data_IF_928831772923
#
_entry.id   IF_928831772923
#
_cell.length_a   1.000
_cell.length_b   1.000
_cell.length_c   1.000
_cell.angle_alpha   90.00
_cell.angle_beta   90.00
_cell.angle_gamma   90.00
#
_symmetry.space_group_name_H-M   'P 1'
#
loop_
_entity.id
_entity.type
_entity.pdbx_description
1 polymer ?
#
# COMPACT_ATOMS: atom_id res chain seq x y z
N UNK A 1 -25.64 0.17 59.02
CA UNK A 1 -24.60 0.87 60.23
C UNK A 1 -23.98 1.39 58.96
N UNK A 2 -23.98 2.65 59.65
CA UNK A 2 -23.28 3.81 58.70
C UNK A 2 -22.23 4.79 59.80
N UNK A 3 -21.10 4.55 59.26
CA UNK A 3 -19.66 5.55 59.59
C UNK A 3 -19.61 6.86 58.42
N UNK A 4 -20.00 7.75 58.17
CA UNK A 4 -19.73 8.69 57.59
C UNK A 4 -18.51 9.72 58.54
N UNK A 5 -16.98 10.00 57.97
CA UNK A 5 -16.32 10.02 58.48
C UNK A 5 -15.38 11.58 57.72
N UNK A 6 -16.27 13.28 57.47
CA UNK A 6 -16.22 14.37 57.38
C UNK A 6 -14.41 14.55 57.37
N UNK A 7 -13.76 14.88 56.96
CA UNK A 7 -12.87 16.05 57.11
C UNK A 7 -12.81 17.37 56.52
N UNK A 8 -12.43 18.40 57.33
CA UNK A 8 -12.40 19.77 57.01
C UNK A 8 -11.07 19.98 56.67
N UNK A 9 -10.52 20.59 56.04
CA UNK A 9 -9.12 21.31 56.32
C UNK A 9 -8.95 22.68 55.72
N UNK A 10 -9.00 23.43 56.47
CA UNK A 10 -8.73 24.97 56.94
C UNK A 10 -7.63 25.52 55.78
N UNK A 11 -8.59 26.59 55.05
CA UNK A 11 -7.19 27.40 53.89
C UNK A 11 -5.92 28.15 55.01
N UNK A 12 -5.14 28.52 54.25
CA UNK A 12 -4.23 29.30 54.53
C UNK A 12 -4.05 30.10 53.53
N UNK A 13 -4.12 31.32 53.24
CA UNK A 13 -4.07 32.29 52.41
C UNK A 13 -2.62 33.17 52.91
N UNK A 14 -1.42 33.14 51.63
CA UNK A 14 -0.28 33.84 51.88
C UNK A 14 -0.63 34.74 50.67
N UNK A 15 -0.66 35.70 50.82
CA UNK A 15 -0.32 36.78 50.19
C UNK A 15 1.16 37.34 50.13
N UNK A 16 1.69 37.33 48.81
CA UNK A 16 3.54 37.13 48.37
C UNK A 16 3.22 38.13 47.29
N UNK A 17 4.13 39.37 47.25
CA UNK A 17 3.75 40.80 46.60
C UNK A 17 4.63 40.18 45.23
N UNK A 18 4.06 41.30 44.24
CA UNK A 18 4.89 41.29 42.98
C UNK A 18 6.01 41.96 42.90
N UNK A 19 7.03 41.53 42.47
CA UNK A 19 8.13 42.49 42.18
C UNK A 19 8.33 42.13 40.16
N UNK A 20 7.96 43.07 39.69
CA UNK A 20 8.05 43.46 38.19
C UNK A 20 9.43 43.39 38.00
N UNK A 21 9.96 42.49 37.01
CA UNK A 21 11.46 42.40 36.51
C UNK A 21 11.08 42.19 34.89
N UNK A 22 11.05 43.87 34.36
CA UNK A 22 10.91 43.58 32.69
C UNK A 22 12.03 43.18 32.62
N UNK A 23 12.55 42.09 31.78
CA UNK A 23 13.74 41.69 31.15
C UNK A 23 13.07 41.81 29.27
N UNK A 24 13.48 42.73 29.11
CA UNK A 24 13.54 42.68 27.25
C UNK A 24 14.15 41.76 26.81
N UNK A 25 13.93 40.85 26.41
CA UNK A 25 14.41 39.89 25.54
C UNK A 25 14.53 40.30 24.53
N UNK A 26 15.54 40.38 23.64
CA UNK A 26 15.70 40.81 22.35
C UNK A 26 15.36 39.90 21.54
N UNK A 27 14.76 39.69 20.65
CA UNK A 27 14.37 38.69 19.87
C UNK A 27 15.49 38.00 18.51
N UNK A 28 16.12 36.91 19.06
CA UNK A 28 17.22 37.04 17.75
C UNK A 28 16.21 35.83 16.71
N UNK A 29 16.36 36.93 15.55
CA UNK A 29 15.69 36.79 14.15
C UNK A 29 16.33 35.82 13.27
N UNK A 30 17.11 34.73 14.39
CA UNK A 30 17.87 33.65 13.35
C UNK A 30 17.14 32.19 13.68
N UNK A 31 16.39 32.24 14.94
CA UNK A 31 16.21 30.92 15.62
C UNK A 31 14.99 30.02 15.08
N UNK A 32 14.40 30.72 13.76
CA UNK A 32 13.02 29.55 13.24
C UNK A 32 13.31 29.48 11.95
N UNK A 33 14.33 29.03 10.96
CA UNK A 33 14.42 28.50 10.03
C UNK A 33 15.01 27.10 10.18
N UNK A 34 14.57 26.48 10.73
CA UNK A 34 14.22 25.15 10.70
C UNK A 34 13.54 24.87 9.33
N UNK A 35 14.24 24.17 8.53
CA UNK A 35 13.80 24.35 7.09
C UNK A 35 12.91 22.92 7.19
N UNK A 36 11.70 22.76 7.13
CA UNK A 36 11.12 21.83 6.92
C UNK A 36 11.18 20.89 5.94
N UNK A 37 11.61 19.77 6.48
CA UNK A 37 12.33 18.73 6.20
C UNK A 37 10.86 18.37 4.82
N UNK A 38 11.16 17.78 3.85
CA UNK A 38 10.33 17.33 3.13
C UNK A 38 9.25 16.41 3.44
N UNK A 39 8.59 15.82 3.53
CA UNK A 39 7.68 14.56 3.84
C UNK A 39 8.36 13.44 3.60
N UNK A 40 9.16 12.94 3.94
CA UNK A 40 9.49 11.60 4.03
C UNK A 40 8.86 10.19 3.99
N UNK A 41 7.83 10.52 2.81
CA UNK A 41 6.99 9.67 2.67
C UNK A 41 6.10 9.26 1.41
N UNK A 42 5.79 8.50 0.94
CA UNK A 42 4.55 9.00 -0.13
C UNK A 42 3.86 9.76 -0.17
N UNK A 43 3.62 10.31 -1.13
CA UNK A 43 2.32 11.34 -1.66
C UNK A 43 0.99 11.16 -2.15
N UNK A 44 0.96 9.88 -2.62
CA UNK A 44 0.06 9.47 -3.50
C UNK A 44 0.22 8.03 -3.16
N UNK A 45 -1.15 7.39 -3.61
CA UNK A 45 -1.08 5.99 -3.74
C UNK A 45 -1.21 5.64 -5.77
N UNK A 46 -1.13 4.29 -5.39
CA UNK A 46 -0.67 3.95 -6.70
C UNK A 46 0.21 2.76 -7.06
N UNK A 47 0.29 2.14 -8.46
CA UNK A 47 1.10 1.28 -8.47
C UNK A 47 2.48 1.49 -9.24
N UNK A 48 3.94 1.24 -8.51
CA UNK A 48 5.15 1.92 -8.52
C UNK A 48 5.92 0.90 -8.68
N UNK A 49 6.72 1.22 -10.13
CA UNK A 49 8.13 0.32 -10.12
C UNK A 49 9.73 0.87 -10.59
N UNK A 50 11.07 0.45 -10.09
CA UNK A 50 12.10 1.00 -11.01
C UNK A 50 12.35 0.82 -11.79
N UNK A 51 12.43 -0.74 -12.16
CA UNK A 51 12.30 -1.43 -13.18
C UNK A 51 12.29 -0.87 -14.10
N UNK A 52 12.99 -0.52 -15.23
CA UNK A 52 12.25 -0.14 -16.86
C UNK A 52 11.58 -1.21 -17.46
N UNK A 53 12.06 -2.17 -17.48
CA UNK A 53 11.45 -3.53 -18.05
C UNK A 53 9.65 -3.52 -17.33
N UNK A 54 9.71 -3.40 -16.42
CA UNK A 54 8.04 -3.63 -15.58
C UNK A 54 7.41 -2.19 -15.91
N UNK A 55 8.13 -1.24 -15.96
CA UNK A 55 7.24 -0.16 -15.96
C UNK A 55 6.83 0.07 -17.55
N UNK A 56 7.54 -0.72 -18.98
CA UNK A 56 6.81 -1.21 -19.87
C UNK A 56 5.98 -1.95 -20.33
N UNK A 57 5.68 -2.79 -19.53
CA UNK A 57 4.97 -4.08 -19.42
C UNK A 57 3.77 -3.59 -18.20
N UNK A 58 4.10 -3.06 -17.37
CA UNK A 58 2.65 -2.11 -16.96
C UNK A 58 2.03 -1.16 -17.67
N UNK A 59 2.57 -0.16 -18.56
CA UNK A 59 2.10 0.53 -19.65
C UNK A 59 1.55 0.24 -20.52
N UNK A 60 2.21 -1.07 -21.14
CA UNK A 60 1.78 -1.70 -22.13
C UNK A 60 -0.02 -2.52 -21.88
N UNK A 61 0.03 -2.70 -20.61
CA UNK A 61 -1.13 -3.91 -20.16
C UNK A 61 -1.96 -3.02 -19.76
N UNK A 62 -1.70 -1.49 -19.35
CA UNK A 62 -2.83 -0.07 -19.12
C UNK A 62 -3.49 0.11 -20.72
N UNK A 63 -2.50 0.30 -21.35
CA UNK A 63 -2.95 0.54 -22.56
C UNK A 63 -4.00 -0.36 -23.53
N UNK A 64 -3.85 -1.78 -23.48
CA UNK A 64 -4.04 -3.00 -24.07
C UNK A 64 -5.17 -3.31 -23.58
N UNK A 65 -5.41 -3.90 -21.92
CA UNK A 65 -6.76 -4.03 -20.81
C UNK A 65 -7.27 -3.23 -20.70
N UNK A 66 -8.66 -2.99 -20.60
CA UNK A 66 -9.22 -2.22 -19.30
C UNK A 66 -9.72 -2.83 -18.69
N UNK A 67 -9.28 -4.21 -18.69
CA UNK A 67 -9.41 -4.89 -16.87
C UNK A 67 -8.17 -4.31 -15.97
N UNK A 68 -7.27 -4.56 -16.98
CA UNK A 68 -5.48 -3.76 -15.94
C UNK A 68 -5.74 -2.33 -15.77
N UNK A 69 -6.37 -1.78 -16.47
CA UNK A 69 -6.61 -0.36 -16.29
C UNK A 69 -7.66 0.00 -15.19
N UNK A 70 -8.15 -0.55 -14.93
CA UNK A 70 -9.19 -0.58 -14.17
C UNK A 70 -8.93 -0.52 -12.46
N UNK A 71 -7.77 -1.63 -12.60
CA UNK A 71 -7.67 -1.74 -11.22
C UNK A 71 -6.06 -0.88 -11.12
N UNK A 72 -5.44 -0.63 -12.16
CA UNK A 72 -4.54 0.56 -11.54
C UNK A 72 -5.28 1.94 -11.06
N UNK A 73 -6.48 2.43 -11.73
CA UNK A 73 -7.80 3.44 -11.42
C UNK A 73 -8.63 2.75 -10.14
N UNK A 74 -8.55 1.45 -9.70
CA UNK A 74 -9.05 1.43 -8.19
C UNK A 74 -7.78 1.67 -7.22
N UNK A 75 -6.41 0.84 -7.47
CA UNK A 75 -5.56 1.28 -6.72
C UNK A 75 -4.88 2.43 -6.30
N UNK A 76 -5.78 3.19 -7.17
CA UNK A 76 -4.62 4.91 -7.14
C UNK A 76 -6.01 5.87 -6.77
N UNK A 77 -7.35 5.46 -6.54
CA UNK A 77 -8.26 5.14 -5.61
C UNK A 77 -8.29 5.24 -4.31
N UNK A 78 -7.08 4.07 -3.99
CA UNK A 78 -7.20 3.64 -2.43
C UNK A 78 -6.44 4.27 -1.48
N UNK A 79 -6.15 3.92 -0.78
CA UNK A 79 -4.84 4.35 0.52
C UNK A 79 -3.68 3.10 -0.12
N UNK A 80 -3.54 2.81 -1.31
CA UNK A 80 -2.64 1.45 -1.79
C UNK A 80 -1.62 2.32 -2.17
N UNK A 81 -0.24 1.41 -2.04
CA UNK A 81 0.84 2.01 -2.76
C UNK A 81 1.37 0.32 -3.05
N UNK A 82 1.24 -0.37 -4.13
CA UNK A 82 1.81 -1.23 -4.45
C UNK A 82 3.08 -1.03 -5.40
N UNK A 83 4.17 -1.54 -4.93
CA UNK A 83 5.52 -1.79 -5.30
C UNK A 83 5.32 -3.17 -6.60
N UNK A 84 5.82 -2.95 -7.77
CA UNK A 84 6.20 -4.20 -8.33
C UNK A 84 7.26 -4.16 -9.00
N UNK A 85 8.75 -5.15 -8.62
CA UNK A 85 9.49 -4.93 -8.41
C UNK A 85 10.31 -6.36 -9.22
N UNK A 86 11.24 -6.70 -9.66
CA UNK A 86 11.95 -7.96 -9.97
C UNK A 86 12.34 -9.23 -8.76
N UNK A 87 12.18 -10.04 -9.37
CA UNK A 87 12.55 -10.90 -7.80
C UNK A 87 12.05 -12.49 -7.94
N UNK A 88 12.20 -12.93 -7.11
CA UNK A 88 11.92 -14.64 -7.20
C UNK A 88 10.56 -15.02 -6.54
N UNK A 89 9.52 -15.38 -6.79
CA UNK A 89 8.67 -16.58 -5.99
C UNK A 89 8.63 -17.74 -5.87
N UNK A 90 8.35 -18.12 -4.46
CA UNK A 90 7.91 -19.56 -4.39
C UNK A 90 7.81 -20.45 -5.40
N UNK A 91 7.31 -21.88 -5.75
CA UNK A 91 6.54 -22.47 -6.73
C UNK A 91 6.82 -22.51 -7.87
N UNK A 92 7.97 -21.52 -8.19
CA UNK A 92 7.80 -21.39 -9.45
C UNK A 92 7.00 -20.06 -10.37
N UNK A 93 6.02 -19.73 -9.30
CA UNK A 93 5.59 -18.61 -9.99
C UNK A 93 6.22 -17.67 -10.74
N UNK A 94 5.28 -16.37 -11.54
CA UNK A 94 6.00 -15.98 -12.16
C UNK A 94 5.83 -14.61 -12.01
N UNK A 95 4.58 -13.91 -11.12
CA UNK A 95 4.40 -13.45 -10.19
C UNK A 95 3.69 -13.73 -8.62
N UNK A 96 4.22 -12.81 -7.48
CA UNK A 96 3.87 -13.34 -6.62
C UNK A 96 3.31 -11.95 -5.49
N UNK A 97 2.26 -12.03 -4.45
CA UNK A 97 2.14 -10.87 -3.70
C UNK A 97 2.64 -12.05 -2.33
N UNK A 98 4.03 -11.70 -1.62
CA UNK A 98 3.89 -12.24 -0.80
C UNK A 98 3.06 -11.67 0.74
N UNK A 99 2.46 -11.95 1.56
CA UNK A 99 1.35 -11.59 2.48
C UNK A 99 2.15 -11.04 3.68
N UNK A 100 2.78 -9.77 3.29
CA UNK A 100 3.56 -8.81 3.92
C UNK A 100 3.14 -7.29 3.52
N UNK A 101 2.37 -6.46 4.34
CA UNK A 101 2.64 -5.15 4.22
C UNK A 101 3.38 -4.32 5.23
N UNK A 102 3.19 -3.32 5.05
CA UNK A 102 3.96 -1.65 5.49
C UNK A 102 3.33 -1.03 5.70
N UNK A 103 2.71 -0.37 7.05
CA UNK A 103 1.83 1.08 6.88
C UNK A 103 2.91 2.43 7.00
N UNK A 104 2.79 3.37 6.20
CA UNK A 104 3.46 4.33 6.71
C UNK A 104 2.50 5.31 6.30
N UNK A 105 2.51 6.54 7.12
CA UNK A 105 1.26 7.40 7.30
C UNK A 105 -0.38 6.69 7.14
N UNK A 106 -1.02 7.43 5.98
CA UNK A 106 -1.81 7.21 5.47
C UNK A 106 -2.03 5.82 4.36
N UNK A 107 -1.01 5.44 4.14
CA UNK A 107 -0.84 4.26 3.13
C UNK A 107 -0.12 3.03 3.78
N UNK A 108 -1.06 2.15 2.79
CA UNK A 108 -0.41 0.85 2.90
C UNK A 108 0.53 0.63 1.77
N UNK A 109 1.20 -0.30 2.33
CA UNK A 109 2.43 0.01 1.11
C UNK A 109 2.30 -2.63 0.70
N UNK A 110 2.23 -2.51 -0.24
CA UNK A 110 2.22 -3.77 -0.03
C UNK A 110 3.71 -3.96 -1.95
N UNK A 111 3.76 -5.30 -2.00
CA UNK A 111 5.26 -5.54 -2.61
C UNK A 111 4.52 -6.51 -3.71
N UNK A 112 4.68 -6.84 -5.06
CA UNK A 112 4.63 -7.50 -6.14
C UNK A 112 5.95 -8.00 -6.94
N UNK A 113 6.40 -9.29 -6.67
CA UNK A 113 7.82 -9.66 -6.98
C UNK A 113 7.18 -10.23 -8.47
N UNK A 114 7.92 -9.58 -9.34
CA UNK A 114 7.96 -10.47 -11.21
C UNK A 114 9.19 -11.08 -11.36
N UNK A 115 8.96 -12.38 -11.87
CA UNK A 115 10.06 -13.01 -12.09
C UNK A 115 10.47 -12.76 -13.58
N UNK A 116 11.48 -12.09 -14.23
CA UNK A 116 11.76 -11.75 -15.88
C UNK A 116 12.22 -12.74 -16.14
N UNK A 117 11.81 -13.66 -17.28
CA UNK A 117 12.42 -14.95 -17.77
C UNK A 117 12.41 -14.63 -19.44
N UNK A 118 12.98 -14.20 -19.87
CA UNK A 118 13.27 -13.62 -21.10
C UNK A 118 12.83 -14.87 -22.85
N UNK A 119 12.53 -15.77 -21.99
CA UNK A 119 11.85 -16.84 -22.99
C UNK A 119 10.52 -16.68 -23.15
N UNK A 120 9.75 -15.78 -22.25
CA UNK A 120 8.25 -15.87 -22.38
C UNK A 120 7.56 -14.73 -22.97
N UNK A 121 6.47 -14.36 -23.14
CA UNK A 121 6.29 -13.69 -24.25
C UNK A 121 5.39 -12.77 -22.57
N UNK A 122 5.84 -11.13 -23.02
CA UNK A 122 5.24 -10.16 -22.56
C UNK A 122 3.43 -10.36 -22.32
N UNK A 123 2.34 -10.38 -22.78
CA UNK A 123 1.09 -11.02 -22.69
C UNK A 123 0.73 -11.80 -21.18
N UNK A 124 2.09 -12.20 -20.94
CA UNK A 124 1.96 -13.74 -20.34
C UNK A 124 2.62 -13.12 -18.69
N UNK A 125 3.00 -12.06 -18.51
CA UNK A 125 3.86 -11.39 -17.94
C UNK A 125 2.53 -10.29 -17.33
N UNK A 126 1.96 -9.77 -18.46
CA UNK A 126 0.74 -8.62 -17.91
C UNK A 126 -0.57 -9.46 -17.23
N UNK A 127 -0.58 -10.57 -17.59
CA UNK A 127 -1.91 -11.00 -16.89
C UNK A 127 -1.11 -11.88 -15.48
N UNK A 128 0.03 -12.06 -15.36
CA UNK A 128 0.41 -12.34 -13.90
C UNK A 128 0.72 -11.60 -13.12
N UNK A 129 1.09 -10.27 -13.80
CA UNK A 129 0.87 -8.77 -12.64
C UNK A 129 -0.31 -8.70 -12.60
N UNK A 130 -1.47 -8.39 -13.43
CA UNK A 130 -2.96 -8.19 -13.35
C UNK A 130 -3.17 -8.99 -12.20
N UNK A 131 -2.70 -10.45 -12.21
CA UNK A 131 -3.42 -11.51 -11.18
C UNK A 131 -3.02 -11.17 -10.26
N UNK A 132 -1.86 -10.52 -9.35
CA UNK A 132 -1.71 -10.12 -8.31
C UNK A 132 -1.90 -8.71 -7.90
N UNK A 133 -1.96 -7.56 -8.87
CA UNK A 133 -2.84 -6.76 -8.39
C UNK A 133 -4.01 -6.17 -8.24
N UNK A 134 -5.10 -8.04 -8.35
CA UNK A 134 -5.89 -7.73 -8.05
C UNK A 134 -5.82 -8.76 -6.62
N UNK A 135 -4.90 -9.43 -6.27
CA UNK A 135 -4.79 -9.83 -5.08
C UNK A 135 -4.63 -8.36 -3.90
N UNK A 136 -3.89 -7.54 -4.50
CA UNK A 136 -3.70 -6.49 -3.73
C UNK A 136 -4.99 -5.51 -3.50
N UNK A 137 -6.03 -5.48 -4.61
CA UNK A 137 -7.36 -4.82 -4.70
C UNK A 137 -7.93 -5.49 -3.26
N UNK A 138 -8.01 -6.79 -3.27
CA UNK A 138 -8.70 -7.49 -2.33
C UNK A 138 -8.44 -7.05 -0.91
N UNK A 139 -7.36 -6.83 -0.96
CA UNK A 139 -6.56 -6.40 0.51
C UNK A 139 -6.82 -5.07 0.95
N UNK A 140 -6.51 -4.00 -0.40
CA UNK A 140 -7.08 -2.25 0.09
C UNK A 140 -8.39 -1.92 -0.40
N UNK A 141 -9.43 -3.15 -0.44
CA UNK A 141 -10.99 -2.67 -0.62
C UNK A 141 -11.51 -3.32 0.64
N UNK A 142 -10.36 -3.98 2.15
CA UNK A 142 -11.33 -3.60 3.04
C UNK A 142 -10.26 -2.61 4.39
N UNK A 143 -10.23 -1.29 4.54
CA UNK A 143 -9.74 -0.68 5.26
C UNK A 143 -9.11 -1.03 6.74
N UNK A 144 -9.88 -2.53 7.19
CA UNK A 144 -9.82 -3.19 8.27
C UNK A 144 -8.20 -4.37 8.57
N UNK A 145 -8.37 -4.41 6.77
CA UNK A 145 -6.89 -5.12 6.63
C UNK A 145 -5.39 -3.78 7.30
N UNK A 146 -5.13 -3.51 7.94
CA UNK A 146 -4.04 -3.05 8.47
C UNK A 146 -2.57 -3.45 8.64
N UNK A 147 -2.70 -4.91 8.76
CA UNK A 147 -1.47 -5.87 8.63
C UNK A 147 -1.17 -6.67 8.09
N UNK A 148 -0.34 -7.41 8.05
CA UNK A 148 0.41 -8.66 7.53
C UNK A 148 -0.38 -9.80 8.30
N UNK A 149 -0.64 -9.82 9.60
CA UNK A 149 -1.35 -10.85 10.04
C UNK A 149 -3.15 -10.71 9.79
N UNK A 150 -3.53 -9.25 9.18
CA UNK A 150 -5.21 -9.53 9.13
C UNK A 150 -5.03 -10.05 7.31
N UNK A 151 -4.12 -9.43 6.48
CA UNK A 151 -4.02 -10.06 5.30
C UNK A 151 -3.96 -11.60 5.05
N UNK A 152 -3.17 -12.60 6.06
CA UNK A 152 -2.69 -13.42 5.75
C UNK A 152 -4.45 -14.23 6.81
N UNK A 153 -5.19 -13.75 7.43
CA UNK A 153 -6.83 -14.19 7.55
C UNK A 153 -7.30 -13.92 6.54
N UNK A 154 -7.53 -12.84 5.73
CA UNK A 154 -8.08 -12.72 4.49
C UNK A 154 -7.93 -14.16 3.73
N UNK A 155 -7.05 -14.06 3.21
CA UNK A 155 -6.95 -15.43 2.26
C UNK A 155 -6.70 -16.58 2.73
N UNK A 156 -6.88 -16.73 3.83
CA UNK A 156 -7.26 -18.36 4.25
C UNK A 156 -8.30 -18.43 4.31
N UNK A 157 -9.73 -17.02 4.98
CA UNK A 157 -10.52 -16.91 5.04
C UNK A 157 -11.39 -17.49 3.74
N UNK A 158 -11.09 -16.17 2.09
CA UNK A 158 -11.38 -16.41 1.02
C UNK A 158 -10.56 -17.12 -0.21
N UNK A 159 -9.47 -17.58 0.28
CA UNK A 159 -8.52 -18.19 -0.61
C UNK A 159 -8.82 -19.53 -0.56
N UNK A 160 -8.61 -20.46 -1.34
CA UNK A 160 -7.64 -21.33 -1.48
C UNK A 160 -6.19 -22.15 -1.94
N UNK A 161 -5.96 -22.99 -1.04
CA UNK A 161 -4.33 -23.03 -0.75
C UNK A 161 -3.91 -24.06 -2.11
N UNK A 162 -3.27 -23.45 -2.91
CA UNK A 162 -3.36 -24.45 -4.57
C UNK A 162 -1.51 -23.94 -4.46
N UNK A 163 -0.42 -24.69 -4.59
CA UNK A 163 0.51 -25.39 -4.76
C UNK A 163 1.26 -24.64 -3.51
N UNK A 164 0.40 -24.48 -2.24
CA UNK A 164 1.30 -23.51 -1.27
C UNK A 164 1.22 -21.93 -1.40
N UNK A 165 0.58 -21.66 -2.15
CA UNK A 165 0.20 -19.99 -2.00
C UNK A 165 -1.43 -19.81 -2.32
N UNK A 166 -1.89 -18.98 -1.65
CA UNK A 166 -3.20 -18.57 -1.63
C UNK A 166 -3.80 -18.32 -2.99
N UNK A 167 -4.53 -18.41 -3.28
CA UNK A 167 -5.59 -18.27 -4.78
C UNK A 167 -7.04 -17.60 -4.38
N UNK A 168 -7.47 -16.95 -5.05
CA UNK A 168 -9.05 -16.83 -5.41
C UNK A 168 -9.25 -16.77 -6.68
N UNK A 169 -10.45 -17.62 -6.80
CA UNK A 169 -10.90 -17.56 -8.29
C UNK A 169 -11.21 -16.36 -9.34
N UNK A 170 -11.37 -15.07 -8.69
CA UNK A 170 -11.15 -13.92 -9.39
C UNK A 170 -10.02 -13.49 -9.49
N UNK A 171 -9.41 -13.32 -8.76
CA UNK A 171 -7.96 -13.34 -9.09
C UNK A 171 -7.59 -13.85 -10.10
N UNK A 172 -7.67 -15.14 -10.49
CA UNK A 172 -7.12 -16.11 -11.62
C UNK A 172 -8.13 -15.74 -12.70
N UNK A 173 -9.27 -15.76 -12.86
CA UNK A 173 -10.13 -15.02 -13.60
C UNK A 173 -9.63 -13.80 -14.46
N UNK A 174 -9.47 -12.90 -13.42
CA UNK A 174 -8.81 -11.28 -13.53
C UNK A 174 -7.61 -11.76 -14.82
N UNK A 175 -6.52 -12.19 -13.95
CA UNK A 175 -5.38 -12.42 -15.03
C UNK A 175 -5.59 -13.10 -16.24
N UNK A 176 -6.70 -13.85 -16.39
CA UNK A 176 -6.92 -14.47 -17.34
C UNK A 176 -7.87 -13.61 -18.30
N UNK A 177 -8.65 -12.64 -17.71
CA UNK A 177 -9.31 -12.09 -18.84
C UNK A 177 -7.90 -10.90 -19.32
N UNK A 178 -7.00 -9.99 -18.35
CA UNK A 178 -6.06 -9.42 -19.00
C UNK A 178 -5.21 -10.17 -20.26
N UNK A 179 -5.09 -11.32 -20.03
CA UNK A 179 -4.32 -12.08 -21.41
C UNK A 179 -4.88 -12.19 -22.61
N UNK A 180 -6.50 -12.47 -22.48
CA UNK A 180 -7.21 -12.78 -23.60
C UNK A 180 -7.30 -11.49 -23.94
N UNK A 181 -7.62 -9.87 -23.18
CA UNK A 181 -7.51 -8.45 -23.61
C UNK A 181 -6.43 -8.42 -24.38
N UNK A 182 -5.51 -8.05 -23.91
CA UNK A 182 -3.63 -8.21 -24.46
C UNK A 182 -3.47 -8.62 -25.77
N UNK A 183 -3.61 -10.45 -25.93
CA UNK A 183 -3.88 -11.27 -27.11
C UNK A 183 -4.78 -10.33 -28.21
N UNK A 184 -5.90 -9.70 -27.84
CA UNK A 184 -6.89 -9.93 -28.74
C UNK A 184 -6.53 -8.47 -29.44
N UNK A 185 -5.89 -7.64 -28.56
CA UNK A 185 -5.09 -5.71 -29.46
C UNK A 185 -3.93 -6.62 -29.93
N UNK A 186 -2.95 -7.03 -30.08
CA UNK A 186 -1.61 -7.53 -30.27
C UNK A 186 -2.15 -8.42 -31.81
N UNK A 187 -3.23 -9.36 -31.74
CA UNK A 187 -3.70 -10.18 -32.98
C UNK A 187 -4.25 -9.13 -33.79
N UNK A 188 -5.13 -8.26 -33.57
CA UNK A 188 -5.43 -7.02 -34.24
C UNK A 188 -4.16 -6.25 -35.30
N UNK A 189 -3.15 -5.81 -34.38
CA UNK A 189 -2.38 -5.13 -34.81
C UNK A 189 -1.59 -6.00 -35.91
N UNK A 190 -1.41 -6.98 -35.74
CA UNK A 190 -0.36 -7.63 -36.44
C UNK A 190 -1.47 -8.03 -38.26
N UNK A 191 -2.83 -7.88 -38.43
CA UNK A 191 -3.37 -8.17 -39.68
C UNK A 191 -3.07 -6.83 -40.31
#
# INVERSE_FOLDING_TARGET
MAHTTRILVAGIVMAGALVSAKHSEAANPQANAAAARPPVGPTAAGVRTTSPALAALIREATERSATFRGMIDTIEASDGIVHVSEGKCRHGARACLPLTMTVAGPFRILFIFVRIDTRRADWDYMGSIGHELYHAIEVLSDPRISSSHAMVQLFTNEGTVVNGTFETNAAVDTGSAVRVEVLEVLRAESR
#
